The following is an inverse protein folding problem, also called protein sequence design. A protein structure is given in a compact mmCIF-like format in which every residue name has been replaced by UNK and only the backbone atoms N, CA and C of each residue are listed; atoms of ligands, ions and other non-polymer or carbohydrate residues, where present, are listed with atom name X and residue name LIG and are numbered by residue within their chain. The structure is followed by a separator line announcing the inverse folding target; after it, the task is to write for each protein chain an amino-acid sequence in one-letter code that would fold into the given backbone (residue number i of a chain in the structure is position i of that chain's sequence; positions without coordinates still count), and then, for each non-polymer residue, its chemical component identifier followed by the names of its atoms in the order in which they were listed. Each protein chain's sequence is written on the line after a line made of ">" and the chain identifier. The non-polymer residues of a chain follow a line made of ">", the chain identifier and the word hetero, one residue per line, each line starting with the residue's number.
data_IF_211194995503
#
_entry.id   IF_211194995503
#
_cell.length_a   1.000
_cell.length_b   1.000
_cell.length_c   1.000
_cell.angle_alpha   90.00
_cell.angle_beta   90.00
_cell.angle_gamma   90.00
#
_symmetry.space_group_name_H-M   'P 1'
#
loop_
_entity.id
_entity.type
_entity.pdbx_description
1 polymer ?
#
# COMPACT_ATOMS: atom_id res chain seq x y z
N UNK A 1 6.84 17.59 -14.68
CA UNK A 1 5.75 17.37 -14.89
C UNK A 1 5.35 16.17 -14.01
N UNK A 2 4.70 16.60 -13.08
CA UNK A 2 3.64 15.94 -11.81
C UNK A 2 2.55 15.41 -12.70
N UNK A 3 3.20 13.87 -13.17
CA UNK A 3 1.37 13.34 -13.45
C UNK A 3 0.57 12.92 -12.32
N UNK A 4 -0.34 13.69 -12.22
CA UNK A 4 -1.27 12.81 -11.17
C UNK A 4 -1.86 11.66 -11.14
N UNK A 5 -1.08 10.44 -10.86
CA UNK A 5 -1.33 9.24 -10.67
C UNK A 5 -3.23 8.84 -10.30
N UNK A 6 -4.35 8.49 -11.05
CA UNK A 6 -5.69 7.70 -10.90
C UNK A 6 -5.31 6.47 -10.13
N UNK A 7 -5.41 6.81 -8.35
CA UNK A 7 -5.07 5.50 -7.88
C UNK A 7 -6.64 5.47 -7.49
N UNK A 8 -6.96 4.13 -6.26
CA UNK A 8 -8.30 3.99 -5.63
C UNK A 8 -8.37 5.13 -4.76
N UNK A 9 -8.02 6.40 -4.81
CA UNK A 9 -8.90 7.55 -4.06
C UNK A 9 -9.86 7.81 -5.00
N UNK A 10 -9.21 7.81 -6.27
CA UNK A 10 -9.53 8.99 -7.44
C UNK A 10 -10.82 7.83 -7.94
N UNK A 11 -10.49 6.55 -8.56
CA UNK A 11 -10.96 5.85 -9.36
C UNK A 11 -11.93 4.77 -8.31
N UNK A 12 -11.61 4.65 -6.97
CA UNK A 12 -12.13 4.10 -6.04
C UNK A 12 -13.66 4.27 -5.47
N UNK A 13 -13.65 3.29 -4.53
CA UNK A 13 -15.42 3.28 -3.98
C UNK A 13 -15.66 4.56 -2.67
N UNK A 14 -14.81 5.19 -2.78
CA UNK A 14 -14.54 6.85 -1.71
C UNK A 14 -15.50 7.39 -1.74
N UNK A 15 -16.04 7.91 -1.12
CA UNK A 15 -17.19 9.20 -1.00
C UNK A 15 -16.22 10.12 -1.70
N UNK A 16 -16.70 11.06 -2.44
CA UNK A 16 -16.21 11.98 -2.99
C UNK A 16 -15.30 11.63 -4.42
N UNK A 17 -15.02 10.05 -4.30
CA UNK A 17 -14.41 9.43 -5.66
C UNK A 17 -15.26 10.03 -7.03
N UNK A 18 -14.62 9.73 -8.17
CA UNK A 18 -15.09 10.27 -9.39
C UNK A 18 -15.82 9.36 -9.81
N UNK A 19 -16.08 8.17 -9.62
CA UNK A 19 -17.12 6.94 -9.89
C UNK A 19 -18.44 7.60 -8.82
N UNK A 20 -18.23 7.99 -7.19
CA UNK A 20 -19.26 8.94 -6.56
C UNK A 20 -20.45 10.21 -7.28
N UNK A 21 -18.97 10.69 -7.61
CA UNK A 21 -19.83 12.10 -8.09
C UNK A 21 -20.14 11.82 -9.41
N UNK A 22 -19.77 11.02 -10.55
CA UNK A 22 -20.68 10.79 -11.59
C UNK A 22 -21.68 10.18 -11.28
N UNK A 23 -21.71 9.29 -10.46
CA UNK A 23 -23.24 8.61 -9.81
C UNK A 23 -24.57 10.03 -9.69
N UNK A 24 -23.81 10.47 -8.76
CA UNK A 24 -24.58 11.85 -7.98
C UNK A 24 -25.64 12.39 -8.75
N UNK A 25 -24.16 13.13 -10.07
CA UNK A 25 -24.21 14.29 -11.27
C UNK A 25 -25.32 14.02 -12.52
N UNK A 26 -24.93 12.76 -12.82
CA UNK A 26 -24.88 12.03 -14.16
C UNK A 26 -25.85 10.92 -14.80
N UNK A 27 -26.11 10.14 -12.75
CA UNK A 27 -27.03 9.02 -12.71
C UNK A 27 -26.50 7.59 -13.19
N UNK A 28 -27.08 6.88 -12.80
CA UNK A 28 -26.58 5.70 -13.13
C UNK A 28 -25.99 4.99 -14.21
N UNK A 29 -26.67 5.13 -15.18
CA UNK A 29 -26.50 4.68 -16.82
C UNK A 29 -25.55 5.18 -17.40
N UNK A 30 -24.52 6.41 -16.88
CA UNK A 30 -23.63 7.33 -17.47
C UNK A 30 -22.10 6.70 -17.01
N UNK A 31 -22.30 6.41 -15.42
CA UNK A 31 -21.51 6.14 -14.40
C UNK A 31 -21.60 4.87 -15.19
N UNK A 32 -22.28 3.73 -15.27
CA UNK A 32 -22.12 2.74 -15.51
C UNK A 32 -21.29 2.27 -16.84
N UNK A 33 -21.36 3.56 -17.97
CA UNK A 33 -20.99 3.50 -19.48
C UNK A 33 -19.43 3.93 -19.29
N UNK A 34 -19.64 5.05 -18.36
CA UNK A 34 -18.27 5.32 -17.77
C UNK A 34 -17.07 4.36 -17.08
N UNK A 35 -17.70 3.60 -16.22
CA UNK A 35 -16.46 2.44 -15.78
C UNK A 35 -16.39 1.60 -16.54
N UNK A 36 -17.31 1.02 -17.44
CA UNK A 36 -17.23 -0.15 -18.85
C UNK A 36 -15.67 0.60 -20.16
N UNK A 37 -16.09 1.85 -20.40
CA UNK A 37 -14.88 2.50 -20.84
C UNK A 37 -13.19 2.31 -20.41
N UNK A 38 -13.64 2.62 -19.02
CA UNK A 38 -12.58 2.44 -18.56
C UNK A 38 -11.89 1.59 -18.50
N UNK A 39 -12.57 0.43 -18.29
CA UNK A 39 -11.83 -0.97 -18.09
C UNK A 39 -11.69 -1.37 -19.01
N UNK A 40 -12.52 -1.33 -20.57
CA UNK A 40 -11.98 -1.68 -21.80
C UNK A 40 -10.49 -1.21 -21.81
N UNK A 41 -9.83 0.12 -21.80
CA UNK A 41 -9.34 1.16 -22.24
C UNK A 41 -8.12 0.30 -20.91
N UNK A 42 -8.13 0.33 -19.83
CA UNK A 42 -7.05 -0.19 -19.07
C UNK A 42 -6.81 -1.46 -19.18
N UNK A 43 -7.98 -2.72 -19.49
CA UNK A 43 -7.45 -4.01 -19.79
C UNK A 43 -6.65 -4.12 -20.84
N UNK A 44 -7.03 -3.48 -22.00
CA UNK A 44 -6.20 -3.84 -23.55
C UNK A 44 -5.00 -2.99 -22.99
N UNK A 45 -4.93 -2.26 -22.57
CA UNK A 45 -3.11 -1.45 -22.16
C UNK A 45 -2.45 -2.51 -21.34
N UNK A 46 -3.03 -3.37 -20.22
CA UNK A 46 -2.60 -4.13 -19.62
C UNK A 46 -2.09 -5.74 -20.07
N UNK A 47 -2.87 -5.63 -21.32
CA UNK A 47 -2.54 -6.99 -22.25
C UNK A 47 -1.07 -6.74 -23.00
N UNK A 48 -1.33 -5.43 -23.19
CA UNK A 48 -0.08 -4.97 -24.24
C UNK A 48 1.37 -4.93 -23.59
N UNK A 49 1.48 -4.31 -22.25
CA UNK A 49 2.16 -3.89 -21.01
C UNK A 49 2.71 -5.26 -20.53
N UNK A 50 1.76 -5.74 -20.13
CA UNK A 50 1.75 -7.07 -19.20
C UNK A 50 2.03 -6.49 -17.56
N UNK A 51 1.73 -7.10 -16.84
CA UNK A 51 2.13 -7.26 -15.68
C UNK A 51 2.69 -8.85 -14.75
N UNK A 52 3.37 -8.40 -14.32
CA UNK A 52 3.61 -9.81 -13.69
C UNK A 52 4.50 -9.88 -12.11
N UNK A 53 4.57 -10.38 -11.55
CA UNK A 53 5.28 -10.23 -9.84
C UNK A 53 6.07 -11.56 -9.82
N UNK A 54 7.05 -11.49 -9.76
CA UNK A 54 8.42 -12.70 -9.16
C UNK A 54 8.61 -12.33 -7.43
N UNK A 55 10.04 -13.72 -7.54
CA UNK A 55 10.22 -13.66 -6.47
C UNK A 55 11.54 -12.52 -6.16
N UNK A 56 11.75 -11.92 -7.23
CA UNK A 56 12.73 -10.76 -7.11
C UNK A 56 11.89 -9.11 -6.38
N UNK A 57 10.93 -9.26 -6.34
CA UNK A 57 10.16 -8.15 -6.20
C UNK A 57 9.95 -7.85 -4.39
N UNK A 58 10.47 -9.40 -3.87
CA UNK A 58 10.37 -9.44 -2.44
C UNK A 58 11.57 -9.26 -1.76
N UNK A 59 13.09 -8.96 -2.60
CA UNK A 59 14.62 -9.23 -2.10
C UNK A 59 14.74 -7.90 -2.03
N UNK A 60 14.96 -7.55 -0.72
CA UNK A 60 15.39 -5.97 -0.20
C UNK A 60 16.76 -5.65 -0.88
N UNK A 61 16.89 -4.48 -0.94
CA UNK A 61 18.49 -4.18 -1.05
C UNK A 61 19.01 -4.21 -0.06
N UNK A 62 20.47 -4.33 0.08
CA UNK A 62 21.59 -4.68 1.42
C UNK A 62 21.31 -3.58 2.41
N UNK A 63 21.14 -2.15 2.10
CA UNK A 63 21.18 -1.23 3.01
C UNK A 63 19.54 -1.62 3.97
N UNK A 64 18.51 -1.73 3.36
CA UNK A 64 17.25 -2.50 3.61
C UNK A 64 17.63 -3.40 4.84
N UNK A 65 18.25 -4.49 4.19
CA UNK A 65 19.17 -5.83 5.41
C UNK A 65 19.58 -5.35 6.94
N UNK A 66 20.13 -4.12 6.17
CA UNK A 66 20.99 -4.18 7.89
C UNK A 66 20.35 -3.21 8.76
N UNK A 67 19.17 -2.61 7.96
CA UNK A 67 18.37 -1.75 8.56
C UNK A 67 17.41 -2.31 9.95
N UNK A 68 17.16 -3.56 8.94
CA UNK A 68 16.24 -4.46 9.13
C UNK A 68 17.02 -5.81 10.82
N UNK A 69 18.03 -6.01 10.02
CA UNK A 69 18.79 -6.70 11.10
C UNK A 69 19.55 -5.89 12.34
N UNK A 70 19.94 -4.56 12.46
CA UNK A 70 20.23 -4.02 12.87
C UNK A 70 18.44 -3.25 14.32
N UNK A 71 17.60 -2.98 13.58
CA UNK A 71 15.91 -2.79 14.07
C UNK A 71 15.86 -4.29 15.24
N UNK A 72 15.89 -5.23 14.42
CA UNK A 72 15.45 -6.45 15.29
C UNK A 72 16.51 -6.49 16.44
N UNK A 73 18.13 -6.21 16.16
CA UNK A 73 18.85 -6.48 17.26
C UNK A 73 18.77 -5.25 18.56
N UNK A 74 18.37 -4.37 18.32
CA UNK A 74 18.31 -3.35 19.63
C UNK A 74 16.64 -3.64 20.16
N UNK A 75 15.53 -4.32 19.54
CA UNK A 75 14.13 -4.67 20.20
C UNK A 75 14.64 -6.08 21.15
N UNK A 76 15.98 -6.70 20.28
CA UNK A 76 16.12 -7.98 21.49
C UNK A 76 17.16 -7.76 22.71
N UNK A 77 18.43 -6.33 22.36
CA UNK A 77 18.88 -5.70 23.62
C UNK A 77 17.65 -5.49 24.51
N UNK A 78 16.82 -4.47 24.35
CA UNK A 78 15.99 -3.62 24.79
C UNK A 78 15.11 -4.78 25.57
N UNK A 79 14.42 -5.88 24.77
CA UNK A 79 13.88 -7.32 26.07
C UNK A 79 14.73 -7.84 26.61
N UNK A 80 16.14 -8.03 26.32
CA UNK A 80 16.98 -8.28 27.35
C UNK A 80 17.33 -7.57 28.83
N UNK A 81 17.64 -6.12 28.70
CA UNK A 81 17.51 -5.15 29.60
C UNK A 81 16.06 -5.38 30.37
N UNK A 82 14.82 -5.92 29.76
CA UNK A 82 13.48 -5.39 30.77
C UNK A 82 13.48 -6.92 31.71
N UNK A 83 14.04 -7.98 31.09
CA UNK A 83 14.02 -8.93 31.84
C UNK A 83 15.20 -8.88 33.03
N UNK A 84 16.44 -8.26 32.80
CA UNK A 84 17.51 -8.17 33.68
C UNK A 84 16.77 -6.87 34.81
N UNK A 85 16.20 -6.18 34.50
CA UNK A 85 15.61 -5.11 35.63
C UNK A 85 14.80 -5.91 36.61
N UNK A 86 13.50 -6.90 36.01
CA UNK A 86 12.85 -7.36 36.56
C UNK A 86 13.78 -8.74 37.21
N UNK A 87 14.77 -9.41 36.81
CA UNK A 87 15.24 -10.19 38.02
C UNK A 87 15.89 -9.35 38.94
N UNK A 88 15.82 -8.45 39.20
CA UNK A 88 16.86 -7.32 39.71
C UNK A 88 15.92 -6.35 41.17
N UNK A 89 14.28 -6.63 40.38
CA UNK A 89 13.51 -6.15 41.27
C UNK A 89 13.16 -4.58 41.07
N UNK A 90 13.62 -4.11 40.20
CA UNK A 90 14.05 -2.89 39.48
C UNK A 90 12.92 -2.06 38.44
N UNK A 91 12.01 -2.72 38.45
CA UNK A 91 11.34 -2.38 37.50
C UNK A 91 10.03 -1.06 38.72
N UNK A 92 9.77 -0.36 38.19
CA UNK A 92 8.55 0.38 38.61
C UNK A 92 6.85 -0.43 37.94
N UNK A 93 6.15 0.11 38.69
CA UNK A 93 4.93 -0.49 37.86
C UNK A 93 4.21 -0.04 36.85
#
# INVERSE_FOLDING_TARGET
>A
YYRESYVKRTLGTSAGSLLHIAFMECGHHITGRLYYHIQLAVNNCLMLEGHSTGIADTIADQQAYDTIRSTIGKAKLEVNKVIERAHRDSLDP
#
